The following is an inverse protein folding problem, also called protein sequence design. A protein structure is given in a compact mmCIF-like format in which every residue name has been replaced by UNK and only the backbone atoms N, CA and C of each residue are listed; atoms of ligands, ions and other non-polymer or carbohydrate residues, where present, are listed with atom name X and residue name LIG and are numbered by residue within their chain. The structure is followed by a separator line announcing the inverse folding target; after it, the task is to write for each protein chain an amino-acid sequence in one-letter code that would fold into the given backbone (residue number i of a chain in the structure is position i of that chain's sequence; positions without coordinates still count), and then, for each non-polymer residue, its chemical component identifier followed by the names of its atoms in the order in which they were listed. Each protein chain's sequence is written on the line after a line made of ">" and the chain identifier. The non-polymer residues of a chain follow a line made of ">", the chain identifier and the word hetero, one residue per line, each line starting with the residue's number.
data_IF_666106496472
#
_entry.id   IF_666106496472
#
_cell.length_a   1.000
_cell.length_b   1.000
_cell.length_c   1.000
_cell.angle_alpha   90.00
_cell.angle_beta   90.00
_cell.angle_gamma   90.00
#
_symmetry.space_group_name_H-M   'P 1'
#
loop_
_entity.id
_entity.type
_entity.pdbx_description
1 polymer ?
#
# COMPACT_ATOMS: atom_id res chain seq x y z
N UNK A 1 -14.61 -12.63 -22.42
CA UNK A 1 -15.15 -11.77 -21.03
C UNK A 1 -15.15 -12.52 -19.29
N UNK A 2 -15.32 -14.12 -19.78
CA UNK A 2 -15.14 -14.73 -18.39
C UNK A 2 -13.78 -14.96 -17.95
N UNK A 3 -12.73 -15.15 -19.12
CA UNK A 3 -11.56 -15.37 -18.45
C UNK A 3 -10.82 -13.99 -17.69
N UNK A 4 -11.29 -13.05 -18.38
CA UNK A 4 -10.95 -11.66 -17.51
C UNK A 4 -11.03 -11.39 -15.94
N UNK A 5 -12.58 -12.04 -15.48
CA UNK A 5 -13.12 -11.82 -14.03
C UNK A 5 -12.54 -12.72 -13.97
N UNK A 6 -12.16 -14.13 -13.87
CA UNK A 6 -11.28 -15.21 -13.27
C UNK A 6 -10.07 -14.51 -12.83
N UNK A 7 -9.43 -14.04 -13.93
CA UNK A 7 -8.03 -13.56 -13.98
C UNK A 7 -7.82 -12.43 -12.84
N UNK A 8 -8.94 -11.03 -12.63
CA UNK A 8 -8.97 -10.26 -11.42
C UNK A 8 -9.42 -10.87 -10.15
N UNK A 9 -10.18 -12.09 -10.29
CA UNK A 9 -10.70 -13.10 -9.04
C UNK A 9 -9.62 -13.33 -8.55
N UNK A 10 -8.43 -14.54 -9.29
CA UNK A 10 -7.60 -14.62 -8.98
C UNK A 10 -6.48 -14.02 -8.22
N UNK A 11 -6.34 -12.90 -8.51
CA UNK A 11 -5.23 -11.81 -8.51
C UNK A 11 -5.35 -11.07 -6.61
N UNK A 12 -7.13 -11.16 -6.59
CA UNK A 12 -7.79 -10.06 -5.72
C UNK A 12 -7.73 -11.22 -4.73
N UNK A 13 -8.37 -12.65 -4.52
CA UNK A 13 -7.68 -13.78 -3.11
C UNK A 13 -6.07 -13.74 -3.39
N UNK A 14 -5.23 -13.87 -3.86
CA UNK A 14 -3.67 -13.83 -3.71
C UNK A 14 -3.24 -12.62 -3.21
N UNK A 15 -3.67 -11.41 -3.48
CA UNK A 15 -3.44 -10.65 -2.75
C UNK A 15 -4.13 -10.36 -1.01
N UNK A 16 -5.09 -10.57 -1.49
CA UNK A 16 -5.61 -10.74 0.28
C UNK A 16 -4.78 -11.71 1.22
N UNK A 17 -4.51 -12.55 0.20
CA UNK A 17 -3.79 -13.82 1.01
C UNK A 17 -2.58 -13.06 1.66
N UNK A 18 -1.92 -12.77 0.81
CA UNK A 18 -0.53 -12.05 1.12
C UNK A 18 -0.45 -11.19 2.08
N UNK A 19 -1.57 -10.16 1.48
CA UNK A 19 -2.10 -9.27 2.91
C UNK A 19 -2.31 -9.59 4.09
N UNK A 20 -3.83 -10.10 4.56
CA UNK A 20 -4.08 -10.74 5.69
C UNK A 20 -3.01 -11.78 6.39
N UNK A 21 -1.89 -12.65 5.64
CA UNK A 21 -1.04 -13.13 6.17
C UNK A 21 0.06 -12.38 6.51
N UNK A 22 0.63 -10.99 5.75
CA UNK A 22 1.70 -10.51 6.34
C UNK A 22 0.85 -9.65 7.41
N UNK A 23 -0.38 -9.47 8.08
CA UNK A 23 -0.92 -8.23 8.88
C UNK A 23 -1.32 -9.73 10.10
N UNK A 24 -1.86 -10.72 9.88
CA UNK A 24 -1.20 -11.56 10.52
C UNK A 24 -0.36 -12.43 11.36
N UNK A 25 0.83 -12.08 10.74
CA UNK A 25 2.27 -11.63 10.97
C UNK A 25 2.97 -10.89 12.31
N UNK A 26 1.51 -9.63 11.91
CA UNK A 26 2.42 -8.70 12.46
C UNK A 26 1.60 -8.34 14.00
N UNK A 27 0.29 -9.37 14.37
CA UNK A 27 -0.28 -9.83 15.51
C UNK A 27 0.49 -10.12 16.47
N UNK A 28 1.62 -10.18 16.70
CA UNK A 28 2.69 -10.92 17.50
C UNK A 28 3.58 -10.19 17.61
N UNK A 29 4.14 -9.25 16.66
CA UNK A 29 5.64 -9.57 16.27
C UNK A 29 5.70 -8.00 16.14
N UNK A 30 5.01 -7.60 15.48
CA UNK A 30 5.13 -5.66 15.33
C UNK A 30 4.30 -4.74 15.60
N UNK A 31 3.50 -5.32 17.13
CA UNK A 31 3.12 -4.53 18.16
C UNK A 31 4.47 -4.19 18.43
N UNK A 32 5.94 -4.71 18.95
CA UNK A 32 6.96 -4.33 19.12
C UNK A 32 7.44 -3.24 18.38
N UNK A 33 7.17 -2.80 16.82
CA UNK A 33 7.70 -1.77 16.02
C UNK A 33 6.60 -0.56 16.17
N UNK A 34 5.80 -1.01 16.30
CA UNK A 34 4.94 0.72 16.76
C UNK A 34 5.44 1.16 18.38
N UNK A 35 5.39 0.06 19.38
CA UNK A 35 5.84 0.61 20.53
C UNK A 35 7.53 1.26 20.36
N UNK A 36 8.10 0.08 19.48
CA UNK A 36 9.64 0.67 19.66
C UNK A 36 9.42 2.36 18.91
N UNK A 37 8.75 2.87 17.91
CA UNK A 37 8.30 3.93 17.60
C UNK A 37 8.15 4.95 18.80
N UNK A 38 6.84 4.38 19.39
CA UNK A 38 6.87 5.23 20.45
C UNK A 38 7.62 5.28 21.74
N UNK A 39 8.25 4.38 22.10
CA UNK A 39 9.35 4.81 23.06
C UNK A 39 10.80 4.86 22.69
N UNK A 40 10.90 4.83 21.28
CA UNK A 40 12.02 5.64 20.35
C UNK A 40 12.12 7.10 20.43
N UNK A 41 10.96 8.10 20.04
CA UNK A 41 10.41 8.95 20.11
C UNK A 41 10.21 9.66 21.47
N UNK A 42 9.93 8.87 22.20
CA UNK A 42 9.87 9.36 23.56
C UNK A 42 11.68 9.41 24.54
N UNK A 43 12.27 8.59 24.17
CA UNK A 43 13.47 8.70 24.16
C UNK A 43 14.29 9.68 23.74
N UNK A 44 13.79 9.69 22.18
CA UNK A 44 14.15 11.44 21.93
C UNK A 44 14.03 12.26 22.46
N UNK A 45 13.08 12.34 22.98
CA UNK A 45 12.10 13.50 23.84
C UNK A 45 12.79 14.23 24.89
N UNK A 46 13.18 12.89 25.86
CA UNK A 46 13.57 12.59 26.76
C UNK A 46 15.69 13.28 26.79
N UNK A 47 15.98 12.87 26.12
CA UNK A 47 17.11 13.64 25.49
C UNK A 47 17.53 14.61 25.01
N UNK A 48 16.69 15.30 24.23
CA UNK A 48 16.53 16.63 24.19
C UNK A 48 16.33 17.45 24.99
N UNK A 49 15.50 17.20 25.87
CA UNK A 49 14.99 18.02 26.99
C UNK A 49 16.54 17.88 28.22
N UNK A 50 17.24 16.89 28.41
CA UNK A 50 18.13 16.49 29.19
C UNK A 50 19.41 17.34 28.52
N UNK A 51 19.45 17.49 26.84
CA UNK A 51 20.41 18.06 26.23
C UNK A 51 20.53 19.63 26.29
N UNK A 52 18.80 20.28 26.66
CA UNK A 52 18.79 22.14 27.04
C UNK A 52 19.11 21.98 28.26
N UNK A 53 19.02 21.48 29.53
CA UNK A 53 19.26 21.26 31.11
C UNK A 53 20.82 21.46 31.28
N UNK A 54 21.53 20.13 30.64
CA UNK A 54 23.39 19.90 30.75
C UNK A 54 23.82 20.39 29.67
N UNK A 55 23.55 20.38 28.53
CA UNK A 55 24.05 20.94 26.88
C UNK A 55 24.87 19.30 26.55
N UNK A 56 25.75 19.33 25.89
CA UNK A 56 25.78 17.63 25.39
C UNK A 56 26.69 17.15 26.78
N UNK A 57 25.99 16.06 27.43
CA UNK A 57 26.62 15.03 28.35
C UNK A 57 26.45 13.64 27.21
N UNK A 58 26.97 12.59 28.75
CA UNK A 58 26.91 11.33 28.55
C UNK A 58 25.57 10.63 28.08
N UNK A 59 25.05 11.16 29.23
CA UNK A 59 23.27 10.74 29.41
C UNK A 59 22.62 10.91 28.11
N UNK A 60 22.95 12.45 27.07
CA UNK A 60 22.24 12.94 26.84
C UNK A 60 22.08 12.34 25.14
N UNK A 61 23.23 11.95 25.03
CA UNK A 61 24.09 11.03 23.85
C UNK A 61 23.28 9.46 24.08
N UNK A 62 23.00 9.36 25.28
CA UNK A 62 23.07 8.11 25.19
C UNK A 62 21.44 7.80 25.12
N UNK A 63 20.44 8.97 25.31
CA UNK A 63 19.00 9.00 24.77
C UNK A 63 18.85 8.97 23.34
N UNK A 64 19.66 9.57 23.00
CA UNK A 64 19.46 10.11 21.95
C UNK A 64 19.98 8.83 20.95
N UNK A 65 21.23 8.21 21.16
CA UNK A 65 21.57 6.83 20.37
C UNK A 65 20.37 5.71 20.41
N UNK A 66 20.22 5.40 21.91
CA UNK A 66 19.06 4.61 22.35
C UNK A 66 17.54 4.94 21.79
N UNK A 67 17.25 6.01 21.72
CA UNK A 67 15.50 6.72 20.73
C UNK A 67 16.07 6.57 19.41
N UNK A 68 17.38 6.49 18.76
CA UNK A 68 17.18 6.08 16.96
C UNK A 68 17.53 5.11 17.08
N UNK A 69 18.28 4.01 17.59
CA UNK A 69 18.10 2.53 17.28
C UNK A 69 16.43 2.33 17.14
N UNK A 70 15.31 2.20 18.14
CA UNK A 70 14.66 1.98 18.35
C UNK A 70 13.55 2.71 17.46
N UNK A 71 13.92 4.04 17.24
CA UNK A 71 12.77 4.67 15.82
C UNK A 71 13.54 3.69 14.43
N UNK A 72 14.72 3.68 14.30
CA UNK A 72 14.51 3.01 13.47
C UNK A 72 14.46 0.90 13.07
N UNK A 73 14.75 0.93 14.55
CA UNK A 73 14.08 -0.52 14.42
C UNK A 73 12.40 -0.47 14.44
N UNK A 74 11.74 0.01 14.44
CA UNK A 74 10.15 0.31 14.72
C UNK A 74 9.39 0.64 13.53
N UNK A 75 10.84 1.50 12.63
CA UNK A 75 10.09 1.86 11.06
C UNK A 75 9.84 0.78 9.76
N UNK A 76 10.66 -0.53 10.09
CA UNK A 76 10.40 -1.51 9.18
C UNK A 76 9.11 -2.09 9.69
N UNK A 77 8.89 -2.33 10.89
CA UNK A 77 7.36 -2.39 11.61
C UNK A 77 6.49 -1.32 10.98
N UNK A 78 6.15 -0.14 10.72
CA UNK A 78 5.04 0.57 9.90
C UNK A 78 5.36 0.26 8.37
N UNK A 79 6.24 0.16 8.14
CA UNK A 79 6.61 0.29 6.49
C UNK A 79 5.47 -1.20 5.88
N UNK A 80 6.14 -2.43 6.96
CA UNK A 80 5.42 -3.75 6.79
C UNK A 80 3.60 -3.51 6.86
N UNK A 81 3.13 -2.85 7.89
CA UNK A 81 1.87 -2.48 8.34
C UNK A 81 0.94 -2.00 7.16
N UNK A 82 1.68 -0.76 6.44
CA UNK A 82 1.31 0.04 5.42
C UNK A 82 1.16 -0.73 4.27
N UNK A 83 2.07 -1.71 3.78
CA UNK A 83 2.18 -2.52 2.73
C UNK A 83 1.23 -3.61 2.91
N UNK A 84 1.00 -4.29 4.17
CA UNK A 84 -0.14 -5.33 4.55
C UNK A 84 -1.42 -5.03 4.10
N UNK A 85 -1.59 -3.74 4.72
CA UNK A 85 -3.03 -2.48 4.76
C UNK A 85 -3.39 -2.64 3.21
N UNK A 86 -2.61 -1.94 2.43
CA UNK A 86 -2.23 -2.13 0.83
C UNK A 86 -2.73 -3.10 -0.10
N UNK A 87 -2.03 -4.07 0.63
CA UNK A 87 -2.24 -5.34 -0.33
C UNK A 87 -3.52 -6.18 0.19
N UNK A 88 -4.02 -6.11 1.49
CA UNK A 88 -5.41 -5.92 1.62
C UNK A 88 -6.41 -5.47 1.25
N UNK A 89 -6.17 -4.00 1.02
CA UNK A 89 -7.25 -2.99 -0.06
C UNK A 89 -7.05 -3.09 -1.60
N UNK A 90 -6.00 -3.25 -1.74
CA UNK A 90 -5.99 -3.42 -3.39
C UNK A 90 -6.70 -4.77 -3.71
N UNK A 91 -6.41 -5.82 -3.23
CA UNK A 91 -7.08 -7.45 -2.67
C UNK A 91 -8.48 -7.37 -2.46
N UNK A 92 -8.74 -6.33 -2.18
CA UNK A 92 -10.35 -6.21 -1.72
C UNK A 92 -11.13 -5.57 -2.95
N UNK A 93 -10.58 -4.56 -3.45
CA UNK A 93 -11.06 -3.82 -4.64
C UNK A 93 -10.92 -4.80 -5.64
N UNK A 94 -10.38 -5.03 -6.07
CA UNK A 94 -9.83 -6.21 -6.81
C UNK A 94 -10.88 -6.99 -7.06
N UNK A 95 -11.92 -7.39 -5.79
CA UNK A 95 -13.18 -8.69 -5.85
C UNK A 95 -14.34 -7.64 -6.08
N UNK A 96 -14.25 -6.84 -5.54
CA UNK A 96 -15.73 -5.65 -5.11
C UNK A 96 -16.22 -5.23 -6.69
N UNK A 97 -17.22 -5.95 -7.44
CA UNK A 97 -17.77 -5.33 -7.96
C UNK A 97 -17.63 -3.72 -8.55
N UNK A 98 -16.90 -3.12 -9.65
CA UNK A 98 -16.98 -1.88 -9.75
C UNK A 98 -18.62 -1.28 -9.75
N UNK A 99 -19.01 -0.37 -9.00
CA UNK A 99 -20.14 0.35 -9.12
C UNK A 99 -19.67 1.58 -9.79
N UNK A 100 -19.64 1.39 -10.92
CA UNK A 100 -19.40 2.40 -12.22
C UNK A 100 -18.86 3.68 -11.60
N UNK A 101 -17.77 3.56 -11.52
CA UNK A 101 -16.44 4.84 -11.66
C UNK A 101 -15.30 4.48 -12.38
N UNK A 102 -15.32 4.88 -13.18
CA UNK A 102 -14.16 4.91 -14.29
C UNK A 102 -13.18 4.16 -14.27
N UNK A 103 -13.62 2.91 -15.10
CA UNK A 103 -12.51 2.26 -16.26
C UNK A 103 -12.00 3.48 -16.48
N UNK A 104 -11.50 4.13 -16.55
CA UNK A 104 -9.94 5.14 -18.03
C UNK A 104 -9.93 4.12 -18.69
N UNK A 105 -10.70 3.89 -19.55
CA UNK A 105 -10.23 2.93 -20.39
C UNK A 105 -8.71 3.29 -21.06
N UNK A 106 -7.96 2.30 -20.70
CA UNK A 106 -6.96 2.37 -21.42
C UNK A 106 -7.07 1.81 -22.89
N UNK A 107 -7.91 2.19 -23.54
CA UNK A 107 -8.16 2.57 -25.00
C UNK A 107 -7.55 1.62 -25.74
N UNK A 108 -7.34 0.84 -25.64
CA UNK A 108 -7.06 0.10 -27.27
C UNK A 108 -8.27 -0.17 -27.69
N UNK A 109 -7.99 0.99 -28.76
CA UNK A 109 -9.16 1.13 -29.38
C UNK A 109 -8.65 0.03 -30.47
N UNK A 110 -9.50 -1.13 -30.37
CA UNK A 110 -9.72 -2.50 -31.14
C UNK A 110 -10.42 -1.68 -32.27
N UNK A 111 -9.75 -0.99 -33.18
CA UNK A 111 -10.08 -1.14 -34.34
C UNK A 111 -10.75 -2.48 -35.59
N UNK A 112 -12.01 -2.64 -35.28
CA UNK A 112 -12.69 -3.51 -36.26
C UNK A 112 -12.53 -3.13 -37.61
N UNK A 113 -11.61 -4.04 -37.84
CA UNK A 113 -11.36 -3.76 -39.80
C UNK A 113 -12.37 -4.20 -40.49
N UNK A 114 -13.62 -4.30 -39.62
CA UNK A 114 -14.95 -3.74 -40.41
C UNK A 114 -15.74 -2.64 -40.18
N UNK A 115 -15.32 -1.97 -39.12
CA UNK A 115 -15.66 -0.69 -39.20
C UNK A 115 -16.03 0.21 -39.81
N UNK A 116 -14.42 0.05 -40.84
CA UNK A 116 -14.68 1.48 -41.72
C UNK A 116 -14.98 0.67 -43.19
N UNK A 117 -15.71 -0.72 -43.40
CA UNK A 117 -16.61 -1.48 -44.09
C UNK A 117 -17.99 -0.53 -44.01
N UNK A 118 -18.97 -0.98 -43.03
CA UNK A 118 -19.68 -0.62 -43.08
C UNK A 118 -20.22 0.82 -42.76
N UNK A 119 -19.31 1.67 -42.70
CA UNK A 119 -19.29 3.14 -42.80
C UNK A 119 -19.35 3.67 -44.11
N UNK A 120 -18.61 2.90 -45.13
CA UNK A 120 -18.50 3.32 -46.33
C UNK A 120 -19.83 2.82 -47.37
N UNK A 121 -20.28 1.59 -46.57
CA UNK A 121 -21.42 0.57 -47.32
C UNK A 121 -23.00 1.36 -46.86
N UNK A 122 -22.98 1.97 -45.79
CA UNK A 122 -24.01 2.88 -45.40
C UNK A 122 -23.88 4.35 -46.56
N UNK A 123 -22.79 5.06 -46.43
CA UNK A 123 -22.58 6.16 -47.76
C UNK A 123 -23.28 5.71 -48.85
N UNK A 124 -23.09 4.23 -49.22
CA UNK A 124 -23.59 4.28 -50.92
C UNK A 124 -25.10 3.40 -50.65
N UNK A 125 -25.76 3.12 -49.66
CA UNK A 125 -26.80 3.06 -49.33
C UNK A 125 -28.17 3.86 -49.46
N UNK A 126 -27.49 5.30 -48.85
CA UNK A 126 -28.23 6.32 -48.58
C UNK A 126 -28.08 7.67 -49.10
N UNK A 127 -28.24 7.38 -50.58
CA UNK A 127 -27.49 8.02 -51.96
C UNK A 127 -28.54 7.47 -52.88
#
# INVERSE_FOLDING_TARGET
>A
MIVKRTIKALGGILLLFIGLSMLLSMVGIHLGGVIGLVLGAWLMYLGYSKWQEVGWSLSSIVLFVLGAVLLFGGMGGVVSLAIGILLVYGGYQLLMPANDVDEEDFAEESSSPYGSLDEEFNRLMNK
#
